data_IF_483084393774
#
_entry.id   IF_483084393774
#
_cell.length_a   1.000
_cell.length_b   1.000
_cell.length_c   1.000
_cell.angle_alpha   90.00
_cell.angle_beta   90.00
_cell.angle_gamma   90.00
#
_symmetry.space_group_name_H-M   'P 1'
#
loop_
_entity.id
_entity.type
_entity.pdbx_description
1 polymer ?
#
# COMPACT_ATOMS: atom_id res chain seq x y z
N UNK A 1 14.32 23.54 2.13
CA UNK A 1 14.72 22.68 3.07
C UNK A 1 13.50 22.07 4.02
N UNK A 2 12.36 21.86 3.23
CA UNK A 2 11.53 21.27 3.77
C UNK A 2 11.21 20.01 3.59
N UNK A 3 11.90 19.32 2.38
CA UNK A 3 12.10 17.73 2.12
C UNK A 3 12.57 16.88 2.57
N UNK A 4 13.77 17.33 3.73
CA UNK A 4 14.60 16.69 4.55
C UNK A 4 14.52 16.02 5.96
N UNK A 5 13.30 16.27 6.59
CA UNK A 5 12.34 16.46 7.70
C UNK A 5 11.58 15.08 7.25
N UNK A 6 10.98 14.95 6.65
CA UNK A 6 10.12 13.34 6.01
C UNK A 6 10.96 12.15 5.95
N UNK A 7 12.12 13.07 5.66
CA UNK A 7 12.76 11.39 5.30
C UNK A 7 13.23 10.69 6.41
N UNK A 8 13.37 11.12 7.25
CA UNK A 8 13.01 10.08 8.95
C UNK A 8 12.19 9.74 9.96
N UNK A 9 10.89 10.03 9.18
CA UNK A 9 9.75 9.77 10.22
C UNK A 9 9.22 8.65 9.97
N UNK A 10 9.07 7.97 10.91
CA UNK A 10 8.80 6.20 11.16
C UNK A 10 7.62 5.87 10.21
N UNK A 11 6.78 6.39 9.94
CA UNK A 11 5.71 6.09 9.25
C UNK A 11 6.41 6.70 7.37
N UNK A 12 7.31 6.86 6.99
CA UNK A 12 8.05 7.09 6.24
C UNK A 12 9.10 5.63 6.02
N UNK A 13 9.80 5.82 7.07
CA UNK A 13 10.57 4.95 7.41
C UNK A 13 9.99 2.97 6.90
N UNK A 14 8.82 3.12 7.38
CA UNK A 14 8.27 1.97 7.36
C UNK A 14 7.25 1.79 6.27
N UNK A 15 6.58 2.59 5.84
CA UNK A 15 6.08 2.75 4.32
C UNK A 15 7.56 2.30 3.23
N UNK A 16 8.41 3.12 3.16
CA UNK A 16 9.84 2.34 2.35
C UNK A 16 10.10 1.33 2.77
N UNK A 17 9.94 0.53 4.02
CA UNK A 17 10.52 -0.88 4.43
C UNK A 17 9.56 -1.75 3.84
N UNK A 18 7.90 -1.64 3.89
CA UNK A 18 7.27 -2.30 3.30
C UNK A 18 6.98 -2.54 1.78
N UNK A 19 7.31 -1.39 0.83
CA UNK A 19 7.36 -0.97 -0.38
C UNK A 19 8.77 -2.11 -0.85
N UNK A 20 9.75 -1.68 -0.24
CA UNK A 20 11.52 -2.27 -0.91
C UNK A 20 10.94 -3.84 -0.58
N UNK A 21 10.16 -4.31 0.69
CA UNK A 21 9.86 -5.72 0.76
C UNK A 21 9.04 -6.22 -0.43
N UNK A 22 7.97 -5.60 -0.71
CA UNK A 22 6.89 -5.95 -1.56
C UNK A 22 7.84 -5.95 -3.11
N UNK A 23 8.73 -4.90 -3.28
CA UNK A 23 9.33 -4.76 -4.68
C UNK A 23 10.77 -6.15 -4.60
N UNK A 24 11.02 -6.52 -3.50
CA UNK A 24 12.05 -7.53 -3.46
C UNK A 24 11.15 -8.75 -3.88
N UNK A 25 10.07 -9.12 -3.03
CA UNK A 25 9.64 -10.61 -3.20
C UNK A 25 8.97 -10.31 -4.81
N UNK A 26 8.60 -9.00 -5.62
CA UNK A 26 8.17 -9.19 -6.97
C UNK A 26 9.37 -9.54 -7.83
N UNK A 27 10.56 -9.43 -7.53
CA UNK A 27 11.67 -9.59 -8.23
C UNK A 27 12.03 -10.69 -8.74
N UNK A 28 12.09 -11.82 -6.93
CA UNK A 28 12.07 -12.53 -6.83
C UNK A 28 11.59 -13.86 -7.34
N UNK A 29 10.01 -13.60 -7.72
CA UNK A 29 8.95 -14.38 -8.25
C UNK A 29 9.05 -14.36 -9.81
N UNK A 30 9.67 -13.09 -10.07
CA UNK A 30 9.67 -13.01 -11.83
C UNK A 30 11.10 -13.71 -12.63
N UNK A 31 10.35 -14.76 -13.37
CA UNK A 31 11.21 -15.57 -14.51
C UNK A 31 12.27 -15.07 -15.02
N UNK A 32 12.35 -13.47 -15.55
CA UNK A 32 13.21 -13.01 -16.34
C UNK A 32 13.97 -12.30 -15.28
N UNK A 33 13.57 -11.72 -14.51
CA UNK A 33 14.37 -10.23 -13.38
C UNK A 33 14.98 -11.25 -12.05
N UNK A 34 15.17 -12.54 -11.73
CA UNK A 34 15.19 -13.17 -10.52
C UNK A 34 16.63 -13.55 -11.17
N UNK A 35 17.11 -13.80 -12.55
CA UNK A 35 18.05 -14.14 -12.73
C UNK A 35 19.27 -13.33 -13.33
N UNK A 36 18.82 -12.03 -12.88
CA UNK A 36 19.61 -11.26 -13.24
C UNK A 36 21.54 -10.69 -12.25
N UNK A 37 22.09 -10.97 -13.15
CA UNK A 37 23.34 -10.69 -12.66
C UNK A 37 23.47 -9.93 -11.63
N UNK A 38 23.23 -8.47 -11.61
CA UNK A 38 23.19 -7.52 -11.10
C UNK A 38 22.45 -7.54 -9.86
N UNK A 39 20.81 -8.35 -10.13
CA UNK A 39 20.36 -8.17 -8.99
C UNK A 39 20.96 -9.48 -8.04
N UNK A 40 21.33 -10.33 -8.03
CA UNK A 40 21.92 -11.48 -7.25
C UNK A 40 22.95 -10.36 -6.63
N UNK A 41 23.99 -10.09 -7.41
CA UNK A 41 25.03 -9.32 -6.65
C UNK A 41 25.02 -8.25 -6.04
N UNK A 42 23.71 -7.29 -6.20
CA UNK A 42 23.03 -6.72 -5.33
C UNK A 42 22.50 -6.98 -4.04
N UNK A 43 21.99 -8.28 -3.55
CA UNK A 43 22.12 -9.06 -2.83
C UNK A 43 22.89 -9.81 -1.97
N UNK A 44 23.70 -10.02 -2.49
CA UNK A 44 25.14 -10.91 -2.49
C UNK A 44 26.30 -10.99 -2.23
N UNK A 45 26.90 -9.29 -2.48
CA UNK A 45 27.99 -8.60 -2.73
C UNK A 45 28.35 -8.03 -0.93
N UNK A 46 29.57 -8.21 -1.29
CA UNK A 46 29.76 -7.78 0.15
C UNK A 46 30.02 -6.20 0.45
N UNK A 47 30.47 -5.51 0.96
CA UNK A 47 29.86 -3.84 0.99
C UNK A 47 31.40 -3.02 -0.05
N UNK A 48 32.01 -3.99 -0.20
CA UNK A 48 33.07 -3.52 -1.39
C UNK A 48 33.28 -3.59 -2.50
N UNK A 49 32.60 -4.91 -3.00
CA UNK A 49 31.96 -5.43 -4.36
C UNK A 49 31.51 -4.56 -4.71
N UNK A 50 30.58 -3.67 -4.28
CA UNK A 50 29.39 -2.96 -4.90
C UNK A 50 29.72 -1.92 -5.39
N UNK A 51 31.36 -1.01 -4.91
CA UNK A 51 31.75 0.09 -6.02
C UNK A 51 32.48 -0.09 -6.98
N UNK A 52 33.07 -1.12 -7.61
CA UNK A 52 33.43 -1.02 -8.53
C UNK A 52 32.08 -1.92 -10.09
N UNK A 53 31.16 -2.42 -9.50
CA UNK A 53 30.22 -2.71 -10.53
C UNK A 53 29.27 -1.84 -11.08
N UNK A 54 29.12 -0.57 -10.31
CA UNK A 54 28.35 0.37 -10.54
C UNK A 54 29.25 1.23 -12.02
N UNK A 55 30.28 0.75 -13.01
CA UNK A 55 30.64 1.51 -13.40
C UNK A 55 30.66 0.91 -14.85
N UNK A 56 30.18 -0.46 -15.18
CA UNK A 56 30.06 -1.38 -16.27
C UNK A 56 28.90 -1.62 -16.82
N UNK A 57 27.47 -0.91 -16.88
CA UNK A 57 26.54 -1.11 -17.34
C UNK A 57 26.80 -1.23 -19.01
N UNK A 58 26.09 -2.09 -19.79
CA UNK A 58 26.01 -2.29 -20.92
C UNK A 58 25.09 -1.42 -21.45
N UNK A 59 25.60 -0.51 -22.65
CA UNK A 59 24.55 0.78 -23.07
C UNK A 59 23.09 -0.44 -23.17
N UNK A 60 21.97 0.24 -22.45
CA UNK A 60 20.64 -0.26 -22.76
C UNK A 60 20.38 0.18 -24.48
N UNK A 61 20.73 0.63 -25.29
CA UNK A 61 20.60 0.74 -26.76
C UNK A 61 20.83 -0.45 -27.38
N UNK A 62 21.62 -1.49 -26.76
CA UNK A 62 21.77 -2.78 -27.71
C UNK A 62 20.73 -3.56 -27.85
N UNK A 63 19.44 -3.70 -27.60
CA UNK A 63 17.97 -4.36 -27.23
C UNK A 63 16.78 -3.81 -28.33
N UNK A 64 17.43 -2.40 -29.11
CA UNK A 64 16.20 -1.88 -29.26
C UNK A 64 15.90 -2.56 -30.91
N UNK A 65 16.95 -3.33 -31.83
CA UNK A 65 16.46 -4.07 -32.63
C UNK A 65 14.89 -4.79 -32.43
N UNK A 66 14.93 -5.87 -31.81
CA UNK A 66 13.91 -6.84 -31.62
C UNK A 66 12.46 -6.08 -31.50
N UNK A 67 11.96 -5.30 -31.36
CA UNK A 67 10.73 -4.41 -30.92
C UNK A 67 10.14 -4.06 -32.17
N UNK A 68 10.56 -3.67 -33.22
CA UNK A 68 10.21 -3.54 -34.34
C UNK A 68 9.68 -4.64 -35.31
N UNK A 69 9.85 -5.73 -35.09
CA UNK A 69 9.59 -6.99 -35.70
C UNK A 69 7.97 -7.36 -35.15
N UNK A 70 8.15 -6.97 -33.76
CA UNK A 70 7.03 -7.48 -33.29
C UNK A 70 5.90 -6.60 -33.61
N UNK A 71 6.08 -5.10 -33.50
CA UNK A 71 4.66 -4.58 -34.17
C UNK A 71 4.42 -4.70 -35.38
N UNK A 72 4.69 -5.05 -36.16
CA UNK A 72 4.62 -5.33 -37.29
C UNK A 72 3.60 -6.78 -37.86
N UNK A 73 3.58 -7.41 -37.25
CA UNK A 73 2.37 -8.79 -37.22
C UNK A 73 1.51 -8.33 -35.97
N UNK A 74 1.60 -7.86 -35.56
CA UNK A 74 -0.03 -7.33 -34.66
C UNK A 74 -1.28 -6.58 -34.89
N UNK A 75 -1.63 -6.47 -36.74
CA UNK A 75 -2.46 -6.15 -37.37
C UNK A 75 -3.85 -6.94 -37.54
N UNK A 76 -3.59 -8.15 -36.70
CA UNK A 76 -5.00 -9.13 -36.98
C UNK A 76 -5.59 -9.26 -35.42
N UNK A 77 -6.93 -8.50 -35.06
CA UNK A 77 -7.42 -8.89 -33.85
C UNK A 77 -7.35 -7.29 -33.23
N UNK A 78 -8.80 -6.51 -33.07
CA UNK A 78 -9.21 -5.85 -32.11
C UNK A 78 -8.54 -6.06 -30.50
N UNK A 79 -7.45 -6.01 -30.53
CA UNK A 79 -6.38 -6.36 -29.00
C UNK A 79 -6.36 -4.66 -28.44
N UNK A 80 -7.66 -4.63 -27.56
CA UNK A 80 -7.09 -3.12 -26.71
C UNK A 80 -5.83 -3.01 -26.66
N UNK A 81 -5.27 -1.51 -27.24
CA UNK A 81 -4.01 -1.07 -27.13
C UNK A 81 -3.31 -1.58 -26.04
N UNK A 82 -2.11 -1.68 -25.69
CA UNK A 82 -1.54 -2.41 -24.40
C UNK A 82 -1.60 -0.67 -23.36
N UNK A 83 -1.08 0.14 -24.29
CA UNK A 83 -1.67 1.86 -23.84
C UNK A 83 -3.12 2.07 -23.42
N UNK A 84 -3.89 1.94 -24.02
CA UNK A 84 -5.37 2.01 -23.34
C UNK A 84 -6.22 1.63 -22.24
N UNK A 85 -5.58 0.03 -22.10
CA UNK A 85 -5.28 -0.95 -21.00
C UNK A 85 -4.51 -0.07 -19.43
N UNK A 86 -3.37 0.51 -19.70
CA UNK A 86 -2.75 0.69 -18.76
C UNK A 86 -3.62 2.22 -18.34
N UNK A 87 -4.29 3.25 -19.00
CA UNK A 87 -4.84 4.26 -18.82
C UNK A 87 -5.96 4.20 -18.21
N UNK A 88 -6.92 2.66 -18.66
CA UNK A 88 -8.36 2.55 -17.92
C UNK A 88 -7.61 2.08 -16.51
N UNK A 89 -6.90 1.25 -16.57
CA UNK A 89 -6.15 0.20 -15.13
C UNK A 89 -6.10 1.15 -14.51
N UNK A 90 -5.18 2.26 -14.67
CA UNK A 90 -4.48 3.24 -13.45
C UNK A 90 -5.39 4.72 -13.51
N UNK A 91 -6.87 4.87 -14.24
CA UNK A 91 -7.92 5.57 -14.24
C UNK A 91 -8.91 4.60 -12.93
N UNK A 92 -8.68 3.39 -12.97
CA UNK A 92 -10.19 2.81 -11.98
C UNK A 92 -8.98 2.61 -10.63
N UNK A 93 -8.02 2.38 -10.64
CA UNK A 93 -7.05 1.97 -9.62
C UNK A 93 -7.55 3.51 -8.61
N UNK A 94 -6.61 4.43 -9.57
CA UNK A 94 -6.64 6.33 -8.68
C UNK A 94 -8.22 6.48 -8.16
N UNK A 95 -9.52 5.88 -8.86
CA UNK A 95 -10.84 5.89 -8.46
C UNK A 95 -11.08 4.97 -6.80
N UNK A 96 -10.34 4.05 -6.91
CA UNK A 96 -10.52 2.83 -5.70
C UNK A 96 -9.95 3.78 -4.53
N UNK A 97 -8.87 4.22 -5.28
CA UNK A 97 -7.79 4.89 -3.75
C UNK A 97 -8.48 6.41 -3.26
N UNK A 98 -9.29 6.81 -4.08
CA UNK A 98 -10.16 8.49 -3.97
C UNK A 98 -11.43 7.58 -3.27
N UNK A 99 -12.24 6.80 -3.33
CA UNK A 99 -13.45 5.78 -2.40
C UNK A 99 -12.59 5.81 -1.15
N UNK A 100 -12.02 4.83 -1.67
CA UNK A 100 -10.86 4.14 0.07
C UNK A 100 -10.73 5.27 0.84
N UNK A 101 -9.95 6.65 0.38
CA UNK A 101 -9.60 7.84 1.49
C UNK A 101 -10.97 8.29 2.37
N UNK A 102 -12.06 8.82 1.04
CA UNK A 102 -12.84 9.07 1.54
C UNK A 102 -13.98 8.28 2.31
N UNK A 103 -14.39 7.34 2.36
CA UNK A 103 -14.39 5.86 3.35
C UNK A 103 -13.69 6.33 4.84
N UNK A 104 -12.77 5.74 4.82
CA UNK A 104 -12.08 6.56 6.02
C UNK A 104 -11.75 7.69 6.41
N UNK A 105 -12.12 8.47 5.52
CA UNK A 105 -12.65 10.29 6.08
C UNK A 105 -13.50 9.98 6.83
N UNK A 106 -15.01 9.59 5.95
CA UNK A 106 -16.23 9.43 6.61
C UNK A 106 -16.29 8.55 7.94
N UNK A 107 -15.62 7.23 7.98
CA UNK A 107 -15.72 6.51 9.29
C UNK A 107 -15.14 7.36 10.43
N UNK A 108 -14.18 7.88 10.09
CA UNK A 108 -13.18 8.60 11.16
C UNK A 108 -14.21 10.20 11.88
N UNK A 109 -15.00 10.68 10.96
CA UNK A 109 -15.59 11.70 11.14
C UNK A 109 -16.90 11.47 12.09
N UNK A 110 -17.62 9.86 11.80
CA UNK A 110 -18.75 9.48 12.46
C UNK A 110 -18.30 8.99 13.85
N UNK A 111 -17.02 8.29 13.62
CA UNK A 111 -16.47 8.58 14.96
C UNK A 111 -16.00 9.12 15.94
N UNK A 112 -15.61 10.56 15.64
CA UNK A 112 -15.36 11.60 16.16
C UNK A 112 -16.64 12.02 16.93
N UNK A 113 -17.43 11.88 16.10
CA UNK A 113 -19.14 12.35 16.46
C UNK A 113 -19.24 11.36 17.52
N UNK A 114 -19.17 10.42 17.53
CA UNK A 114 -19.20 9.35 18.57
C UNK A 114 -18.76 9.56 19.83
N UNK A 115 -17.44 10.11 20.03
CA UNK A 115 -16.88 10.24 21.32
C UNK A 115 -17.51 11.45 21.82
N UNK A 116 -17.85 12.44 21.27
CA UNK A 116 -18.58 13.58 21.72
C UNK A 116 -19.48 13.13 22.87
N UNK A 117 -20.35 12.08 22.69
CA UNK A 117 -21.40 11.08 23.98
C UNK A 117 -20.81 10.50 24.74
N UNK A 118 -19.93 9.87 24.58
CA UNK A 118 -18.71 9.65 25.83
C UNK A 118 -19.31 10.21 27.27
N UNK A 119 -18.82 11.58 27.41
CA UNK A 119 -18.98 12.82 28.81
C UNK A 119 -20.73 12.70 29.14
N UNK A 120 -21.18 12.37 28.11
CA UNK A 120 -23.02 13.02 28.19
C UNK A 120 -23.44 11.73 29.28
N UNK A 121 -22.94 10.24 28.62
CA UNK A 121 -23.26 9.07 29.10
C UNK A 121 -23.24 8.77 30.49
N UNK A 122 -21.45 9.33 30.79
CA UNK A 122 -20.68 9.41 32.05
C UNK A 122 -21.81 10.44 33.27
N UNK A 123 -22.08 11.69 32.37
CA UNK A 123 -22.95 12.31 33.28
C UNK A 123 -24.39 12.20 33.65
N UNK A 124 -24.89 11.76 32.30
CA UNK A 124 -26.33 10.79 32.72
C UNK A 124 -26.58 9.35 33.88
N UNK A 125 -25.46 8.77 33.72
CA UNK A 125 -25.28 7.72 34.77
C UNK A 125 -25.42 8.27 36.20
N UNK A 126 -24.40 9.56 35.95
CA UNK A 126 -24.25 9.90 37.61
C UNK A 126 -25.58 10.47 38.26
N UNK A 127 -26.30 10.42 37.12
CA UNK A 127 -28.42 11.07 37.76
C UNK A 127 -29.13 10.65 37.93
N UNK A 128 -28.90 9.62 37.48
CA UNK A 128 -30.17 7.97 37.09
C UNK A 128 -29.23 6.83 37.86
N UNK A 129 -29.90 6.38 39.18
CA UNK A 129 -29.97 5.29 39.64
C UNK A 129 -29.80 3.93 38.96
N UNK A 130 -31.12 3.67 38.24
CA UNK A 130 -31.45 2.23 37.25
C UNK A 130 -30.98 1.53 35.80
N UNK A 131 -30.48 2.77 35.42
CA UNK A 131 -29.93 2.68 33.78
C UNK A 131 -28.07 2.95 34.66
N UNK A 132 -27.69 3.51 35.13
CA UNK A 132 -26.52 3.84 35.94
C UNK A 132 -25.46 2.87 34.85
N UNK A 133 -25.55 1.45 35.30
CA UNK A 133 -24.40 0.51 34.93
C UNK A 133 -24.27 0.25 33.48
N UNK A 134 -25.71 0.43 32.52
CA UNK A 134 -25.86 -0.29 31.18
C UNK A 134 -25.35 1.78 30.58
N UNK A 135 -25.35 2.73 31.04
CA UNK A 135 -24.94 3.58 30.09
C UNK A 135 -23.36 3.75 30.52
N UNK A 136 -22.67 3.63 31.66
CA UNK A 136 -21.55 3.68 31.94
C UNK A 136 -21.01 2.48 31.13
N UNK A 137 -21.24 1.18 30.82
CA UNK A 137 -21.16 0.39 29.96
C UNK A 137 -20.88 0.71 28.35
N UNK A 138 -21.94 1.53 28.31
CA UNK A 138 -21.84 2.48 27.01
C UNK A 138 -20.98 2.80 26.20
N UNK A 139 -20.47 4.19 27.68
CA UNK A 139 -19.41 4.80 27.80
C UNK A 139 -17.81 4.06 27.53
N UNK A 140 -17.51 3.05 28.20
CA UNK A 140 -17.11 2.28 28.12
C UNK A 140 -16.46 1.49 26.74
N UNK A 141 -18.11 1.39 26.19
CA UNK A 141 -17.92 0.54 24.80
C UNK A 141 -17.27 2.18 23.92
N UNK A 142 -17.78 3.17 24.15
CA UNK A 142 -17.25 3.83 22.88
C UNK A 142 -15.37 4.00 22.99
N UNK A 143 -15.30 4.30 24.53
CA UNK A 143 -13.97 4.38 24.56
C UNK A 143 -12.79 3.24 24.09
N UNK A 144 -13.28 1.92 24.30
CA UNK A 144 -12.39 0.92 24.01
C UNK A 144 -12.27 1.15 22.32
N UNK A 145 -13.65 1.31 21.85
CA UNK A 145 -13.47 1.37 20.48
C UNK A 145 -12.63 2.82 19.68
N UNK A 146 -12.26 3.56 20.58
CA UNK A 146 -11.21 5.07 20.36
C UNK A 146 -9.81 4.47 20.66
N UNK A 147 -9.52 3.69 21.30
CA UNK A 147 -8.36 2.98 21.99
C UNK A 147 -7.79 1.78 20.54
N UNK A 148 -8.74 1.22 20.63
CA UNK A 148 -8.81 0.50 19.03
C UNK A 148 -8.60 0.97 17.81
N UNK A 149 -9.00 1.88 17.71
CA UNK A 149 -9.17 3.09 16.25
C UNK A 149 -7.76 3.88 16.16
N UNK A 150 -7.56 4.14 17.30
CA UNK A 150 -6.41 5.14 17.81
C UNK A 150 -4.89 4.36 17.64
N UNK A 151 -5.09 2.88 17.10
CA UNK A 151 -3.76 1.98 17.43
C UNK A 151 -4.42 1.48 15.25
N UNK A 152 -5.39 2.05 15.06
CA UNK A 152 -5.43 1.59 13.44
C UNK A 152 -4.90 2.18 12.47
N UNK A 153 -3.93 3.28 12.73
CA UNK A 153 -2.95 4.25 11.82
C UNK A 153 -2.15 2.98 11.28
N UNK A 154 -1.75 2.52 10.05
CA UNK A 154 -1.03 1.86 9.11
C UNK A 154 -1.20 0.23 9.15
N UNK A 155 -2.56 -0.20 9.18
CA UNK A 155 -3.51 -1.36 8.57
C UNK A 155 -4.12 -1.33 7.02
N UNK A 156 -4.61 0.13 6.84
CA UNK A 156 -4.82 -0.55 5.70
C UNK A 156 -3.26 -0.44 4.36
N UNK A 157 -2.89 -1.27 4.16
CA UNK A 157 -2.55 -1.67 3.02
C UNK A 157 -3.92 -2.28 2.11
N UNK A 158 -4.08 -0.50 1.83
CA UNK A 158 -5.21 -1.60 0.72
C UNK A 158 -4.83 -1.79 -0.73
N UNK A 159 -3.68 -2.13 -0.83
CA UNK A 159 -2.32 -2.98 -1.79
C UNK A 159 -2.45 -4.51 -1.29
N UNK A 160 -2.51 -4.71 -0.26
CA UNK A 160 -2.52 -6.66 -0.08
C UNK A 160 -3.70 -7.54 -1.15
N UNK A 161 -3.21 -7.24 -2.10
CA UNK A 161 -3.87 -8.29 -3.22
C UNK A 161 -3.31 -9.61 -3.03
N UNK A 162 -4.23 -10.15 -2.26
CA UNK A 162 -4.35 -11.50 -1.68
C UNK A 162 -3.74 -12.07 -3.20
N UNK A 163 -2.96 -12.48 -2.88
CA UNK A 163 -2.42 -13.20 -4.86
C UNK A 163 -3.23 -14.67 -4.25
N UNK A 164 -3.85 -14.98 -5.80
CA UNK A 164 -4.71 -16.18 -5.80
C UNK A 164 -4.29 -17.62 -6.06
N UNK A 165 -3.49 -17.75 -5.17
CA UNK A 165 -2.76 -19.01 -5.29
C UNK A 165 -3.88 -19.96 -4.74
N UNK A 166 -4.90 -20.06 -5.49
CA UNK A 166 -5.61 -21.09 -5.82
C UNK A 166 -7.13 -21.19 -6.47
N UNK A 167 -6.65 -21.48 -7.67
CA UNK A 167 -7.55 -21.47 -8.93
C UNK A 167 -5.93 -22.79 -9.65
N UNK A 168 -5.96 -23.79 -9.45
CA UNK A 168 -5.80 -25.32 -10.13
C UNK A 168 -5.94 -26.37 -9.63
N UNK A 169 -7.44 -26.73 -9.93
CA UNK A 169 -7.67 -27.94 -10.30
C UNK A 169 -8.48 -27.67 -11.47
#
# INVERSE_FOLDING_TARGET
MKEMVESANDDFIETRRKALHKFLNRIADHRTLTFNEDFKCFLTAQAWELSSQKKQGPGLLSRMGQTVKAVALSMRGVKIRPEDFIEIFSQKINLIDKISQRIYKEEWEYFDEMKEYDPVHILWSASEEDPADTLKSVASFVNVTTLTDAVRPLKTDVWTFRSPASCRT
#
